data_IF_551123174645
#
_entry.id   IF_551123174645
#
_cell.length_a   1.000
_cell.length_b   1.000
_cell.length_c   1.000
_cell.angle_alpha   90.00
_cell.angle_beta   90.00
_cell.angle_gamma   90.00
#
_symmetry.space_group_name_H-M   'P 1'
#
loop_
_entity.id
_entity.type
_entity.pdbx_description
1 polymer ?
#
# COMPACT_ATOMS: atom_id res chain seq x y z
N UNK A 1 8.70 11.38 16.28
CA UNK A 1 7.45 11.18 15.58
C UNK A 1 6.55 12.23 15.23
N UNK A 2 6.73 12.71 16.17
CA UNK A 2 5.46 13.92 16.78
C UNK A 2 3.95 13.53 16.56
N UNK A 3 3.19 11.81 16.86
CA UNK A 3 2.30 11.46 16.24
C UNK A 3 1.20 10.82 17.30
N UNK A 4 0.17 11.48 17.26
CA UNK A 4 -0.46 10.47 18.00
C UNK A 4 -1.00 8.95 18.00
N UNK A 5 -0.15 8.27 16.44
CA UNK A 5 0.36 6.99 16.09
C UNK A 5 1.36 6.22 16.87
N UNK A 6 1.14 5.09 17.86
CA UNK A 6 2.57 4.78 17.77
C UNK A 6 3.36 4.44 16.93
N UNK A 7 4.60 4.52 16.92
CA UNK A 7 5.78 4.40 15.70
C UNK A 7 5.52 3.51 15.30
N UNK A 8 5.40 1.96 15.11
CA UNK A 8 5.73 0.96 14.32
C UNK A 8 4.38 1.12 13.75
N UNK A 9 3.13 1.54 13.86
CA UNK A 9 2.28 1.74 12.93
C UNK A 9 2.12 2.71 11.96
N UNK A 10 2.95 3.61 11.44
CA UNK A 10 3.28 4.20 10.57
C UNK A 10 3.27 3.55 9.39
N UNK A 11 2.47 3.87 8.15
CA UNK A 11 2.53 3.06 6.75
C UNK A 11 4.32 3.70 6.61
N UNK A 12 4.84 2.41 5.81
CA UNK A 12 6.16 2.82 4.35
C UNK A 12 5.38 1.77 3.24
N UNK A 13 5.17 2.42 2.54
CA UNK A 13 5.00 2.05 1.10
C UNK A 13 3.61 1.02 1.14
N UNK A 14 2.07 1.70 1.87
CA UNK A 14 1.31 0.94 2.04
C UNK A 14 1.48 0.30 3.00
N UNK A 15 2.05 -0.31 3.86
CA UNK A 15 2.06 -0.91 4.72
C UNK A 15 2.68 -0.73 6.49
N UNK A 16 1.60 -0.79 7.20
CA UNK A 16 2.43 -0.50 8.91
C UNK A 16 3.79 -1.43 9.17
N UNK A 17 4.76 -0.64 9.31
CA UNK A 17 6.47 -0.97 10.10
C UNK A 17 6.41 -1.78 10.53
N UNK A 18 5.37 -1.96 11.19
CA UNK A 18 5.76 -3.56 12.41
C UNK A 18 4.65 -4.96 10.91
N UNK A 19 3.70 -4.54 10.56
CA UNK A 19 3.28 -5.70 9.37
C UNK A 19 4.53 -6.10 8.90
N UNK A 20 5.38 -5.41 7.92
CA UNK A 20 6.19 -5.59 7.32
C UNK A 20 7.65 -6.36 7.67
N UNK A 21 7.66 -6.34 9.23
CA UNK A 21 8.76 -7.07 10.04
C UNK A 21 7.72 -8.09 10.16
N UNK A 22 7.19 -8.38 10.45
CA UNK A 22 6.32 -9.91 10.76
C UNK A 22 6.02 -10.97 9.87
N UNK A 23 5.87 -10.03 8.42
CA UNK A 23 5.50 -10.65 6.99
C UNK A 23 7.14 -10.87 6.75
N UNK A 24 8.27 -10.01 6.16
CA UNK A 24 9.75 -10.40 6.80
C UNK A 24 10.10 -12.27 7.93
N UNK A 25 9.86 -11.73 8.62
CA UNK A 25 9.96 -12.84 9.67
C UNK A 25 9.08 -14.42 9.45
N UNK A 26 8.03 -13.94 9.02
CA UNK A 26 7.35 -15.55 8.51
C UNK A 26 8.05 -15.97 7.50
N UNK A 27 7.89 -14.92 6.27
CA UNK A 27 8.84 -15.41 5.09
C UNK A 27 9.95 -16.11 5.35
N UNK A 28 10.51 -15.50 6.07
CA UNK A 28 12.07 -16.66 6.85
C UNK A 28 11.81 -17.87 7.63
N UNK A 29 10.46 -18.29 7.64
CA UNK A 29 9.71 -19.51 7.57
C UNK A 29 10.05 -19.56 10.00
N UNK A 30 9.52 -18.68 10.61
CA UNK A 30 10.06 -18.36 11.60
C UNK A 30 8.39 -19.26 12.15
N UNK A 31 8.99 -20.28 13.22
CA UNK A 31 7.70 -21.03 13.75
C UNK A 31 6.88 -20.52 14.59
N UNK A 32 7.53 -19.01 15.49
CA UNK A 32 6.68 -18.61 16.64
C UNK A 32 7.16 -17.31 16.32
N UNK A 33 6.41 -16.51 16.75
CA UNK A 33 6.46 -15.02 16.84
C UNK A 33 5.93 -14.29 17.66
N UNK A 34 6.74 -13.31 18.31
CA UNK A 34 6.34 -12.89 19.99
C UNK A 34 6.36 -11.03 19.90
N UNK A 35 5.76 -10.53 20.41
CA UNK A 35 5.52 -9.01 19.94
C UNK A 35 5.73 -8.54 21.10
N UNK A 36 6.21 -7.74 22.02
CA UNK A 36 6.60 -6.86 22.91
C UNK A 36 5.90 -5.54 22.20
N UNK A 37 4.58 -5.36 23.21
CA UNK A 37 4.05 -4.28 22.69
C UNK A 37 3.87 -2.86 24.45
N UNK A 38 4.15 -1.66 24.25
CA UNK A 38 4.11 -1.31 24.94
C UNK A 38 2.38 0.09 25.20
N UNK A 39 2.69 1.18 25.21
CA UNK A 39 1.49 2.78 25.13
C UNK A 39 1.22 2.22 23.58
N UNK A 40 0.36 2.40 23.20
CA UNK A 40 -0.95 2.28 21.99
C UNK A 40 -0.92 0.49 21.90
N UNK A 41 -0.65 -0.40 22.28
CA UNK A 41 -0.82 -1.19 22.11
C UNK A 41 -1.86 -2.54 21.51
N UNK A 42 -3.25 -1.65 21.44
CA UNK A 42 -4.58 -1.99 20.70
C UNK A 42 -3.87 -2.07 19.44
N UNK A 43 -3.91 -0.79 18.93
CA UNK A 43 -3.11 -0.88 17.46
C UNK A 43 -2.55 -1.64 16.66
N UNK A 44 -1.34 -1.80 18.13
CA UNK A 44 -0.34 -2.78 17.16
C UNK A 44 -0.82 -4.19 17.32
N UNK A 45 -2.00 -4.48 18.23
CA UNK A 45 -2.70 -5.70 18.52
C UNK A 45 -3.41 -6.45 17.21
N UNK A 46 -4.00 -4.90 17.06
CA UNK A 46 -5.05 -5.19 15.61
C UNK A 46 -4.27 -5.51 14.30
N UNK A 47 -2.81 -5.00 13.75
CA UNK A 47 -1.91 -5.41 12.76
C UNK A 47 -1.66 -6.95 12.76
N UNK A 48 -0.99 -7.04 14.26
CA UNK A 48 -0.24 -8.45 14.15
C UNK A 48 -0.93 -9.77 14.55
N UNK A 49 -1.90 -9.59 15.73
CA UNK A 49 -2.25 -10.84 15.82
C UNK A 49 -2.99 -11.68 14.73
N UNK A 50 -3.95 -10.72 13.81
CA UNK A 50 -4.22 -11.57 12.39
C UNK A 50 -3.50 -11.97 11.25
N UNK A 51 -2.13 -11.44 11.41
CA UNK A 51 -0.86 -12.36 10.98
C UNK A 51 -0.17 -13.42 11.50
N UNK A 52 -0.94 -13.98 13.19
CA UNK A 52 -0.85 -15.19 13.86
C UNK A 52 0.84 -14.87 14.66
N UNK A 53 0.76 -13.67 15.28
CA UNK A 53 1.95 -13.43 16.69
C UNK A 53 1.30 -13.03 17.46
N UNK A 54 2.02 -13.37 18.82
CA UNK A 54 1.29 -13.65 19.85
C UNK A 54 1.89 -12.09 20.93
N UNK A 55 0.99 -11.27 21.25
CA UNK A 55 1.56 -10.02 22.24
C UNK A 55 2.01 -10.04 23.13
N UNK A 56 2.80 -9.91 23.72
CA UNK A 56 3.45 -9.69 24.99
C UNK A 56 3.24 -7.94 25.78
N UNK A 57 2.80 -7.88 26.87
CA UNK A 57 2.81 -6.61 27.22
C UNK A 57 3.91 -6.42 27.72
N UNK A 58 4.66 -5.13 27.77
CA UNK A 58 5.40 -4.60 28.60
C UNK A 58 5.33 -2.96 29.66
N UNK A 59 4.86 -3.61 30.62
CA UNK A 59 4.37 -2.43 31.55
C UNK A 59 4.83 -1.56 32.20
N UNK A 60 5.85 -1.85 32.23
CA UNK A 60 7.16 -0.38 32.28
C UNK A 60 8.42 -0.54 31.17
N UNK A 61 8.87 0.86 30.49
CA UNK A 61 9.65 0.84 29.62
C UNK A 61 11.09 0.70 30.10
N UNK A 62 11.97 -0.55 30.69
CA UNK A 62 13.06 -0.93 31.78
C UNK A 62 13.94 -1.05 30.55
N UNK A 63 13.66 -0.97 29.09
CA UNK A 63 14.75 -1.36 28.50
C UNK A 63 14.49 -2.50 27.61
N UNK A 64 15.40 -2.44 26.74
CA UNK A 64 15.68 -3.57 25.49
C UNK A 64 15.70 -5.03 26.07
N UNK A 65 16.28 -5.21 26.76
CA UNK A 65 16.46 -6.64 27.59
C UNK A 65 15.37 -6.87 28.27
N UNK A 66 14.27 -6.31 29.00
CA UNK A 66 13.57 -6.09 29.46
C UNK A 66 12.37 -6.14 28.86
N UNK A 67 12.09 -5.64 27.67
CA UNK A 67 11.42 -6.09 26.64
C UNK A 67 11.10 -7.51 26.39
N UNK A 68 12.52 -7.92 26.12
CA UNK A 68 12.63 -9.47 25.50
C UNK A 68 12.43 -10.30 26.85
N UNK A 69 12.49 -9.94 28.15
CA UNK A 69 12.32 -10.57 29.21
C UNK A 69 10.59 -10.73 29.24
N UNK A 70 9.26 -10.17 28.81
CA UNK A 70 8.13 -10.06 28.66
C UNK A 70 7.69 -11.00 27.66
N UNK A 71 8.53 -11.60 26.85
CA UNK A 71 8.29 -12.11 25.50
C UNK A 71 8.38 -13.56 26.21
N UNK A 72 8.62 -13.69 27.29
CA UNK A 72 8.51 -15.11 28.04
C UNK A 72 9.32 -16.05 27.45
N UNK A 73 10.53 -16.01 27.64
CA UNK A 73 11.74 -16.46 26.81
C UNK A 73 11.88 -17.56 27.39
N UNK A 74 11.88 -18.02 28.36
CA UNK A 74 11.98 -19.72 28.81
C UNK A 74 11.20 -20.85 27.98
N UNK A 75 9.87 -20.44 27.58
CA UNK A 75 9.59 -21.23 26.79
C UNK A 75 10.10 -21.97 25.43
N UNK A 76 11.31 -20.64 24.87
CA UNK A 76 11.29 -21.09 23.63
C UNK A 76 12.37 -22.26 23.73
N UNK A 77 12.67 -22.68 22.23
CA UNK A 77 13.27 -23.76 21.69
C UNK A 77 14.05 -22.97 20.59
N UNK A 78 15.71 -24.26 20.36
CA UNK A 78 15.97 -23.88 19.41
C UNK A 78 16.72 -22.49 19.26
N UNK A 79 16.90 -21.68 17.77
CA UNK A 79 17.35 -20.73 17.25
C UNK A 79 15.86 -19.33 17.73
N UNK A 80 16.81 -18.24 18.41
CA UNK A 80 15.63 -17.03 18.56
C UNK A 80 16.52 -16.03 17.43
N UNK A 81 15.79 -15.20 16.90
CA UNK A 81 16.07 -13.83 16.70
C UNK A 81 15.13 -13.13 16.94
N UNK A 82 16.05 -12.19 17.27
CA UNK A 82 15.31 -10.40 18.20
C UNK A 82 15.99 -9.37 16.89
N UNK A 83 14.10 -8.58 16.70
CA UNK A 83 14.43 -7.74 15.73
C UNK A 83 13.36 -6.67 16.42
N UNK A 84 13.92 -5.57 16.20
CA UNK A 84 13.07 -4.22 16.08
C UNK A 84 11.78 -3.93 15.30
N UNK A 85 11.05 -3.59 15.53
CA UNK A 85 9.63 -3.32 15.10
C UNK A 85 9.72 -2.34 14.09
N UNK A 86 10.69 -1.17 14.84
CA UNK A 86 10.76 -0.36 13.21
C UNK A 86 11.90 -0.17 12.13
N UNK A 87 12.69 -1.32 11.77
CA UNK A 87 13.04 -1.55 10.84
C UNK A 87 12.71 -2.17 9.69
N UNK A 88 11.68 -1.42 9.01
CA UNK A 88 10.50 -1.75 7.99
C UNK A 88 11.44 -1.71 6.95
N UNK A 89 12.87 -1.72 6.12
CA UNK A 89 13.10 -2.26 5.18
C UNK A 89 14.01 -3.53 5.70
N UNK A 90 14.07 -4.41 6.36
CA UNK A 90 14.65 -5.85 6.73
C UNK A 90 13.57 -6.41 6.03
N UNK A 91 13.47 -7.74 4.99
CA UNK A 91 13.56 -8.50 4.24
C UNK A 91 13.43 -9.97 4.40
N UNK A 92 12.68 -10.88 4.27
CA UNK A 92 13.18 -12.25 4.77
C UNK A 92 14.38 -13.08 4.29
N UNK A 93 14.99 -12.63 3.34
CA UNK A 93 16.55 -12.84 2.74
C UNK A 93 17.32 -12.38 3.37
N UNK A 94 17.46 -11.30 4.27
CA UNK A 94 17.77 -10.94 5.35
C UNK A 94 18.27 -11.45 6.67
N UNK A 95 17.12 -11.91 6.62
CA UNK A 95 16.84 -13.17 8.05
C UNK A 95 17.99 -14.34 8.07
N UNK A 96 17.25 -14.77 6.38
CA UNK A 96 17.80 -16.41 5.82
C UNK A 96 19.46 -16.20 5.97
N UNK A 97 19.39 -15.38 5.48
CA UNK A 97 21.23 -14.93 5.05
C UNK A 97 21.92 -14.85 6.76
N UNK A 98 21.14 -13.94 7.16
CA UNK A 98 21.90 -13.84 9.02
C UNK A 98 21.45 -15.51 9.70
N UNK A 99 20.77 -15.76 9.74
CA UNK A 99 20.65 -17.74 10.26
C UNK A 99 21.89 -17.87 9.59
N UNK A 100 22.36 -18.52 8.02
CA UNK A 100 23.00 -19.06 7.54
C UNK A 100 24.16 -18.87 8.27
N UNK A 101 24.83 -17.57 8.30
CA UNK A 101 25.85 -17.04 8.62
C UNK A 101 26.38 -17.11 10.07
N UNK A 102 24.98 -17.07 11.15
CA UNK A 102 24.98 -17.72 12.40
C UNK A 102 25.86 -18.89 12.50
N UNK A 103 24.61 -19.91 11.79
CA UNK A 103 25.03 -21.56 12.04
C UNK A 103 26.49 -21.65 11.21
N UNK A 104 26.84 -21.36 10.21
CA UNK A 104 28.38 -21.35 9.99
C UNK A 104 29.65 -20.92 10.75
N UNK A 105 29.53 -19.75 11.34
CA UNK A 105 30.74 -19.33 12.75
C UNK A 105 30.48 -20.03 13.74
N UNK A 106 29.26 -21.15 13.78
CA UNK A 106 29.11 -21.94 15.08
C UNK A 106 28.98 -21.03 16.83
N UNK A 107 28.98 -19.83 16.79
CA UNK A 107 28.84 -18.73 17.60
C UNK A 107 27.69 -18.81 18.67
N UNK A 108 27.73 -18.68 19.74
CA UNK A 108 26.43 -18.60 20.43
C UNK A 108 25.41 -17.52 20.28
N UNK A 109 26.19 -16.82 20.26
CA UNK A 109 25.38 -15.51 19.98
C UNK A 109 26.19 -14.53 18.61
N UNK A 110 25.48 -14.10 18.08
CA UNK A 110 25.84 -13.19 16.91
C UNK A 110 24.87 -11.60 16.81
N UNK A 111 25.29 -10.48 17.00
CA UNK A 111 24.67 -9.37 16.63
C UNK A 111 25.10 -9.16 14.83
N UNK A 112 23.74 -8.90 14.39
CA UNK A 112 24.04 -8.00 13.13
C UNK A 112 24.32 -6.56 13.20
N UNK A 113 25.79 -6.12 12.48
CA UNK A 113 26.75 -4.90 12.47
C UNK A 113 26.18 -4.24 10.91
N UNK A 114 26.73 -3.34 11.03
CA UNK A 114 26.87 -2.79 10.08
C UNK A 114 27.72 -1.35 10.28
N UNK A 115 28.61 -0.34 8.93
CA UNK A 115 29.73 0.59 9.19
C UNK A 115 28.94 1.40 8.44
N UNK A 116 28.90 2.79 9.30
CA UNK A 116 27.92 3.90 8.70
C UNK A 116 28.91 4.94 8.85
N UNK A 117 29.07 5.93 7.80
CA UNK A 117 29.61 6.98 7.64
C UNK A 117 29.79 7.86 8.97
N UNK A 118 29.03 7.94 8.89
CA UNK A 118 28.04 8.92 10.60
C UNK A 118 27.33 7.86 11.32
N UNK A 119 27.79 7.17 12.30
CA UNK A 119 27.30 6.63 13.66
C UNK A 119 26.43 6.94 14.79
N UNK A 120 25.85 8.47 14.39
CA UNK A 120 25.06 8.80 15.38
C UNK A 120 25.13 8.49 16.69
N UNK A 121 23.63 7.83 16.77
CA UNK A 121 23.41 7.81 18.11
C UNK A 121 23.38 6.01 18.72
N UNK A 122 24.00 5.38 17.42
CA UNK A 122 23.79 3.87 17.70
C UNK A 122 24.86 3.06 18.87
N UNK A 123 24.85 2.16 18.71
CA UNK A 123 25.27 1.44 19.90
C UNK A 123 26.86 1.23 19.27
N UNK A 124 27.72 1.36 19.77
CA UNK A 124 29.79 1.14 19.05
C UNK A 124 30.04 -0.45 19.23
N UNK A 125 30.53 -1.59 17.85
CA UNK A 125 30.82 -2.66 17.87
C UNK A 125 32.43 -2.50 18.78
N UNK A 126 32.77 -2.21 19.94
CA UNK A 126 34.42 -2.36 20.58
C UNK A 126 34.81 -4.24 20.01
N UNK A 127 36.16 -4.15 19.26
CA UNK A 127 36.79 -5.63 19.39
C UNK A 127 37.97 -5.41 19.74
N UNK A 128 38.43 -6.80 19.85
CA UNK A 128 39.83 -6.41 20.28
C UNK A 128 40.52 -8.11 19.96
N UNK A 129 41.74 -7.53 18.90
CA UNK A 129 42.53 -8.07 18.07
C UNK A 129 41.05 -8.96 16.87
N UNK A 130 40.62 -8.15 16.44
CA UNK A 130 39.30 -8.70 15.68
C UNK A 130 38.32 -9.12 16.33
N UNK A 131 38.21 -9.18 17.89
CA UNK A 131 37.01 -10.34 17.77
C UNK A 131 36.03 -9.60 18.59
N UNK A 132 34.67 -9.82 18.30
CA UNK A 132 33.55 -8.79 19.43
C UNK A 132 34.25 -8.86 20.71
N UNK A 133 33.81 -7.45 21.40
CA UNK A 133 33.85 -8.01 23.21
C UNK A 133 32.69 -7.54 23.71
N UNK A 134 32.50 -6.22 23.00
CA UNK A 134 31.35 -5.70 23.81
C UNK A 134 30.39 -5.04 23.06
N UNK A 135 29.43 -4.29 23.03
CA UNK A 135 28.37 -3.19 22.37
C UNK A 135 28.63 -2.63 23.38
N UNK A 136 28.95 -1.06 23.08
CA UNK A 136 28.94 0.26 24.15
C UNK A 136 28.06 1.22 23.47
N UNK A 137 27.08 1.73 24.22
CA UNK A 137 26.18 2.65 23.74
C UNK A 137 26.54 4.02 23.65
N UNK A 138 25.74 4.68 22.61
CA UNK A 138 26.56 6.06 22.25
C UNK A 138 26.60 7.29 23.52
N UNK A 139 26.14 6.76 24.74
CA UNK A 139 25.28 7.77 25.69
C UNK A 139 26.93 7.26 26.52
N UNK A 140 27.49 6.17 26.48
CA UNK A 140 27.95 5.23 27.76
C UNK A 140 29.55 5.41 27.23
N UNK A 141 29.78 5.74 25.54
CA UNK A 141 30.95 5.59 25.14
C UNK A 141 31.98 7.03 25.33
N UNK A 142 32.91 6.45 25.48
CA UNK A 142 34.00 7.66 25.74
C UNK A 142 34.49 7.83 24.21
N UNK A 143 35.29 9.30 24.23
CA UNK A 143 35.27 10.00 22.96
C UNK A 143 36.08 8.96 22.00
N UNK A 144 36.78 8.16 22.35
CA UNK A 144 37.71 7.08 21.50
C UNK A 144 36.94 6.22 20.92
N UNK A 145 35.92 5.55 21.59
CA UNK A 145 34.70 4.60 21.72
C UNK A 145 33.81 5.36 20.20
N UNK A 146 33.10 6.92 20.41
CA UNK A 146 32.60 7.35 19.33
C UNK A 146 33.12 7.46 18.48
N UNK A 147 34.52 7.21 17.59
CA UNK A 147 34.78 7.26 16.48
C UNK A 147 34.68 5.92 15.70
N UNK A 148 34.46 5.12 16.20
CA UNK A 148 34.21 3.74 15.72
C UNK A 148 32.62 3.59 15.05
N UNK A 149 33.04 3.48 13.59
CA UNK A 149 31.85 3.31 12.30
C UNK A 149 31.09 2.26 12.53
N UNK A 150 31.81 1.03 12.68
CA UNK A 150 30.96 -0.40 13.05
C UNK A 150 29.90 -0.33 14.26
N UNK A 151 28.85 -0.40 14.23
CA UNK A 151 27.35 -0.25 14.80
C UNK A 151 26.80 -1.23 14.89
N UNK A 152 26.33 -1.51 16.11
CA UNK A 152 25.11 -2.34 16.19
C UNK A 152 24.05 -1.78 15.63
N UNK A 153 23.18 -2.85 15.17
CA UNK A 153 21.71 -2.61 14.20
C UNK A 153 20.53 -3.13 15.37
N UNK A 154 20.92 -3.96 16.69
CA UNK A 154 19.76 -4.23 17.66
C UNK A 154 19.13 -5.25 17.04
N UNK A 155 19.76 -6.56 15.83
CA UNK A 155 19.32 -7.55 15.33
C UNK A 155 20.54 -8.42 16.39
N UNK A 156 19.77 -9.65 17.29
CA UNK A 156 20.53 -10.61 17.53
C UNK A 156 20.01 -11.84 16.90
N UNK A 157 20.88 -12.90 16.70
CA UNK A 157 20.40 -14.27 16.47
C UNK A 157 21.59 -15.52 17.44
N UNK A 158 20.70 -15.84 18.37
CA UNK A 158 21.36 -16.37 19.82
C UNK A 158 20.03 -17.66 19.79
N UNK A 159 21.17 -19.03 20.03
CA UNK A 159 20.19 -20.14 20.78
C UNK A 159 18.78 -19.98 22.27
N UNK A 160 18.33 -20.09 22.43
CA UNK A 160 17.18 -20.12 23.65
C UNK A 160 17.67 -20.37 24.38
N UNK A 161 18.46 -21.61 24.62
CA UNK A 161 19.55 -21.81 26.11
C UNK A 161 20.26 -21.03 26.36
N UNK A 162 21.15 -20.43 25.77
CA UNK A 162 21.71 -18.92 26.22
C UNK A 162 21.27 -17.64 26.76
N UNK A 163 19.93 -17.47 25.61
CA UNK A 163 19.67 -16.32 25.61
C UNK A 163 19.03 -16.54 27.10
N UNK A 164 18.40 -17.72 27.64
CA UNK A 164 17.41 -18.08 29.01
C UNK A 164 18.54 -17.98 30.21
N UNK A 165 19.71 -18.36 30.04
CA UNK A 165 21.19 -18.17 30.95
C UNK A 165 21.67 -17.14 30.87
N UNK A 166 21.89 -15.95 30.08
CA UNK A 166 22.40 -14.66 29.87
C UNK A 166 21.33 -13.86 30.89
N UNK A 167 20.22 -13.43 29.98
CA UNK A 167 18.94 -12.41 30.04
C UNK A 167 18.90 -12.29 31.82
N UNK A 168 19.00 -12.62 32.35
CA UNK A 168 18.12 -12.79 33.71
C UNK A 168 19.50 -12.14 34.37
N UNK A 169 20.82 -11.72 33.62
CA UNK A 169 22.54 -11.50 34.55
C UNK A 169 22.37 -9.99 34.24
N UNK A 170 21.67 -9.52 33.01
CA UNK A 170 21.89 -7.85 32.67
C UNK A 170 21.25 -7.32 33.47
N UNK A 171 22.34 -6.43 34.07
CA UNK A 171 21.66 -5.39 35.25
C UNK A 171 21.68 -3.76 34.32
N UNK A 172 20.76 -3.05 35.30
CA UNK A 172 20.87 -1.77 34.86
C UNK A 172 21.85 -0.58 35.26
N UNK A 173 23.20 -0.86 35.52
CA UNK A 173 24.58 -0.14 35.85
C UNK A 173 24.86 0.36 34.51
N UNK A 174 23.96 1.87 33.95
CA UNK A 174 24.51 2.23 33.19
C UNK A 174 23.69 4.05 32.83
N UNK A 175 24.18 4.47 31.68
CA UNK A 175 23.55 6.13 32.50
C UNK A 175 22.15 6.42 32.54
N UNK A 176 21.50 5.36 31.73
CA UNK A 176 19.71 5.32 31.60
C UNK A 176 19.43 4.89 33.20
N UNK A 177 19.80 3.83 33.37
CA UNK A 177 19.22 2.71 34.52
C UNK A 177 18.14 1.61 33.81
N UNK A 178 18.58 1.85 32.66
CA UNK A 178 17.71 0.53 31.96
C UNK A 178 18.61 -0.55 31.36
N UNK A 179 18.30 -2.00 31.11
CA UNK A 179 18.13 -3.42 31.21
C UNK A 179 18.63 -3.14 29.81
N UNK A 180 19.75 -3.09 28.95
CA UNK A 180 20.53 -3.03 27.44
C UNK A 180 20.87 -4.24 27.29
N UNK A 181 20.00 -4.88 26.14
CA UNK A 181 20.34 -5.82 25.45
C UNK A 181 21.72 -6.28 25.14
N UNK A 182 22.16 -4.99 24.63
CA UNK A 182 23.58 -5.26 24.26
C UNK A 182 24.70 -5.53 25.14
N UNK A 183 24.16 -5.93 26.84
CA UNK A 183 25.30 -6.39 27.73
C UNK A 183 25.24 -7.99 27.40
N UNK A 184 24.25 -8.55 26.82
CA UNK A 184 24.37 -9.69 26.31
C UNK A 184 26.23 -10.44 25.83
N UNK A 185 26.19 -9.69 24.65
CA UNK A 185 27.47 -9.81 24.02
C UNK A 185 28.59 -9.85 25.24
N UNK A 186 28.76 -8.65 26.01
CA UNK A 186 29.60 -8.61 26.92
C UNK A 186 29.58 -10.44 28.26
N UNK A 187 28.70 -10.19 28.77
CA UNK A 187 28.14 -11.67 29.63
C UNK A 187 29.04 -12.89 28.85
N UNK A 188 28.60 -12.81 27.14
CA UNK A 188 28.58 -14.57 26.90
C UNK A 188 29.96 -14.20 26.36
N UNK A 189 30.95 -12.69 26.26
CA UNK A 189 32.55 -12.90 26.40
C UNK A 189 33.18 -13.32 27.55
N UNK A 190 32.81 -12.81 28.69
CA UNK A 190 32.69 -12.57 30.23
C UNK A 190 32.70 -14.99 30.61
N UNK A 191 31.66 -15.53 29.86
CA UNK A 191 31.25 -17.20 30.11
C UNK A 191 31.89 -17.60 28.80
N UNK A 192 33.12 -16.96 28.38
CA UNK A 192 34.25 -17.94 27.21
C UNK A 192 33.26 -18.47 25.87
N UNK A 193 32.12 -17.96 25.87
CA UNK A 193 31.03 -18.20 24.95
C UNK A 193 31.66 -17.78 23.57
N UNK A 194 31.25 -18.22 22.09
CA UNK A 194 31.71 -17.85 20.97
C UNK A 194 30.71 -16.85 20.36
N UNK A 195 30.89 -15.54 20.40
CA UNK A 195 30.42 -14.35 19.72
C UNK A 195 31.04 -13.93 18.51
N UNK A 196 29.95 -13.57 17.48
CA UNK A 196 30.35 -12.93 16.35
C UNK A 196 29.65 -11.65 15.74
N UNK A 197 30.18 -10.85 15.12
CA UNK A 197 29.28 -9.62 14.18
C UNK A 197 29.30 -10.00 12.86
N UNK A 198 27.80 -10.60 12.50
CA UNK A 198 27.91 -10.50 11.56
C UNK A 198 27.26 -9.41 10.58
N UNK A 199 27.75 -8.98 9.73
CA UNK A 199 28.25 -7.85 8.68
C UNK A 199 27.07 -7.98 7.67
N UNK A 200 26.16 -6.57 7.69
CA UNK A 200 24.92 -6.42 6.63
C UNK A 200 25.13 -5.27 5.87
N UNK A 201 24.41 -5.14 5.00
CA UNK A 201 24.39 -4.10 4.56
C UNK A 201 23.28 -3.38 5.48
N UNK A 202 23.88 -1.28 5.19
CA UNK A 202 23.52 -0.08 6.04
C UNK A 202 22.15 -0.01 6.35
N UNK A 203 21.23 -0.30 4.81
CA UNK A 203 19.98 -0.17 4.90
C UNK A 203 19.02 -0.92 6.15
N UNK A 204 19.75 -2.01 6.61
CA UNK A 204 19.23 -3.04 7.34
C UNK A 204 19.33 -2.60 8.76
N UNK A 205 19.76 -2.09 9.15
CA UNK A 205 19.94 -1.01 10.53
C UNK A 205 19.22 0.53 10.55
N UNK A 206 18.82 0.64 9.22
CA UNK A 206 17.75 1.75 9.11
C UNK A 206 16.44 2.04 10.02
N UNK A 207 16.31 2.25 11.29
CA UNK A 207 15.23 2.64 12.40
C UNK A 207 14.55 3.53 11.69
N UNK A 208 13.13 3.85 12.27
CA UNK A 208 12.66 5.04 11.92
C UNK A 208 12.06 5.27 13.60
N UNK A 209 12.99 6.71 13.44
CA UNK A 209 12.40 7.03 14.86
C UNK A 209 11.71 8.68 14.49
N UNK A 210 12.04 9.41 13.59
CA UNK A 210 11.31 10.85 12.73
C UNK A 210 10.78 10.84 11.50
N UNK A 211 10.04 11.80 11.60
CA UNK A 211 9.07 12.01 9.90
C UNK A 211 9.90 11.84 8.76
N UNK A 212 11.15 12.36 8.82
CA UNK A 212 12.60 12.14 7.75
C UNK A 212 12.50 11.18 7.24
N UNK A 213 13.36 10.42 8.50
CA UNK A 213 13.57 8.55 8.38
C UNK A 213 12.48 7.64 7.93
N UNK A 214 11.27 8.22 8.36
CA UNK A 214 9.76 7.39 7.75
C UNK A 214 10.15 7.54 6.18
N UNK A 215 9.92 9.18 5.31
CA UNK A 215 9.69 9.56 4.52
C UNK A 215 11.16 8.84 3.96
N UNK A 216 12.18 8.77 4.44
CA UNK A 216 13.27 8.14 3.58
C UNK A 216 13.39 6.80 3.48
N UNK A 217 12.56 6.08 4.14
CA UNK A 217 12.02 4.07 4.72
C UNK A 217 11.41 4.01 3.30
N UNK A 218 10.27 5.39 3.46
CA UNK A 218 9.59 5.13 2.20
C UNK A 218 9.52 4.84 0.79
N UNK A 219 11.22 5.97 0.03
CA UNK A 219 11.55 6.02 -0.89
C UNK A 219 12.06 4.61 -0.99
N UNK A 220 12.96 4.52 -0.36
CA UNK A 220 13.80 3.45 -0.50
C UNK A 220 12.52 2.04 -0.78
N UNK A 221 11.96 1.81 0.10
CA UNK A 221 10.81 0.62 -0.81
C UNK A 221 9.79 0.87 -1.86
N UNK A 222 9.52 1.82 -2.13
CA UNK A 222 9.32 2.39 -3.71
C UNK A 222 10.31 1.88 -4.53
N UNK A 223 11.65 2.46 -4.61
CA UNK A 223 12.37 1.89 -5.27
C UNK A 223 12.82 0.94 -5.22
N UNK A 224 12.97 0.07 -4.23
CA UNK A 224 12.90 -1.63 -4.09
C UNK A 224 12.05 -2.29 -5.52
N UNK A 225 10.77 -1.51 -4.71
CA UNK A 225 9.46 -2.36 -5.58
C UNK A 225 9.56 -2.21 -7.18
N UNK A 226 10.08 -0.80 -7.51
CA UNK A 226 10.20 -0.48 -8.66
C UNK A 226 11.21 -1.31 -9.51
N UNK A 227 12.66 -1.95 -8.83
CA UNK A 227 13.41 -2.65 -9.32
C UNK A 227 12.98 -3.77 -9.79
N UNK A 228 12.51 -4.65 -8.39
CA UNK A 228 11.69 -5.82 -8.97
C UNK A 228 10.66 -5.86 -10.10
N UNK A 229 9.87 -5.24 -9.91
CA UNK A 229 9.09 -4.72 -11.36
C UNK A 229 9.52 -5.10 -12.75
N UNK A 230 10.90 -4.26 -12.80
CA UNK A 230 11.28 -3.69 -13.94
C UNK A 230 12.27 -4.79 -14.04
N UNK A 231 12.61 -5.63 -13.11
CA UNK A 231 13.16 -7.44 -13.30
C UNK A 231 12.27 -8.57 -13.57
N UNK A 232 11.01 -8.28 -13.58
CA UNK A 232 10.20 -8.99 -13.73
C UNK A 232 9.52 -8.83 -15.54
N UNK A 233 9.80 -7.57 -15.92
CA UNK A 233 9.57 -6.92 -17.42
C UNK A 233 8.43 -6.05 -17.62
N UNK A 234 8.50 -5.47 -16.50
CA UNK A 234 7.44 -3.87 -16.70
C UNK A 234 8.21 -2.66 -16.69
N UNK A 235 7.89 -2.16 -17.92
CA UNK A 235 8.42 -1.17 -18.27
C UNK A 235 8.48 0.21 -17.48
N UNK A 236 9.15 1.36 -17.09
CA UNK A 236 8.88 2.06 -16.11
C UNK A 236 9.77 3.71 -16.86
N UNK A 237 9.28 4.30 -17.58
CA UNK A 237 9.68 5.69 -18.20
C UNK A 237 10.77 6.58 -17.21
N UNK A 238 10.17 6.71 -16.47
CA UNK A 238 11.02 7.41 -14.74
C UNK A 238 10.33 6.76 -13.91
N UNK A 239 11.26 5.81 -13.05
CA UNK A 239 11.08 4.58 -12.30
C UNK A 239 11.19 5.82 -10.98
N UNK A 240 11.55 6.61 -10.26
CA UNK A 240 11.75 7.37 -9.62
C UNK A 240 10.57 7.99 -8.58
N UNK A 241 9.53 8.19 -10.11
CA UNK A 241 8.22 8.98 -9.51
C UNK A 241 7.13 7.92 -10.24
N UNK A 242 7.24 6.61 -10.51
CA UNK A 242 6.25 6.08 -10.10
C UNK A 242 6.17 5.24 -8.89
N UNK A 243 5.05 4.94 -7.90
CA UNK A 243 5.10 4.66 -6.69
C UNK A 243 3.75 3.76 -6.63
N UNK A 244 4.63 2.49 -6.31
CA UNK A 244 3.78 1.20 -5.84
C UNK A 244 3.93 0.72 -5.15
N UNK A 245 2.96 0.32 -4.26
CA UNK A 245 2.84 0.02 -3.07
C UNK A 245 3.24 -1.84 -2.76
N UNK A 246 3.29 -2.28 -1.86
CA UNK A 246 3.69 -3.44 -1.48
C UNK A 246 2.83 -4.41 -2.05
N UNK A 247 1.97 -4.35 -1.79
CA UNK A 247 0.73 -5.68 -2.02
C UNK A 247 0.14 -5.52 -3.58
N UNK A 248 0.54 -4.68 -4.45
CA UNK A 248 0.31 -4.18 -5.92
C UNK A 248 1.12 -5.25 -6.59
N UNK A 249 0.84 -6.05 -7.39
CA UNK A 249 1.11 -6.57 -8.80
C UNK A 249 1.07 -6.10 -10.11
N UNK A 250 1.97 -6.42 -10.78
CA UNK A 250 2.03 -5.77 -12.40
C UNK A 250 2.33 -6.72 -13.29
N UNK A 251 1.78 -6.99 -14.34
CA UNK A 251 2.37 -7.90 -15.00
C UNK A 251 3.14 -7.79 -15.89
N UNK A 252 4.27 -8.68 -16.76
CA UNK A 252 4.98 -8.37 -17.25
C UNK A 252 3.96 -7.39 -18.66
N UNK A 253 5.19 -6.88 -19.70
CA UNK A 253 4.95 -6.14 -20.84
C UNK A 253 4.26 -4.56 -20.67
N UNK A 254 3.63 -4.38 -19.31
CA UNK A 254 3.21 -3.36 -18.71
C UNK A 254 3.70 -2.16 -18.77
N UNK A 255 3.38 -1.18 -18.89
CA UNK A 255 4.03 0.24 -19.44
C UNK A 255 3.28 1.05 -18.34
N UNK A 256 4.32 1.85 -16.94
CA UNK A 256 3.61 2.34 -16.53
C UNK A 256 4.68 4.19 -16.93
N UNK A 257 3.89 5.26 -17.07
CA UNK A 257 4.51 6.63 -17.02
C UNK A 257 4.69 7.44 -15.88
N UNK A 258 5.14 7.96 -15.64
CA UNK A 258 6.02 8.88 -14.79
C UNK A 258 4.24 9.53 -14.00
N UNK A 259 4.45 9.74 -12.54
CA UNK A 259 3.49 9.89 -11.70
C UNK A 259 2.28 8.49 -11.52
N UNK A 260 2.49 7.83 -12.00
CA UNK A 260 1.31 6.77 -11.67
C UNK A 260 1.82 6.54 -10.23
N UNK A 261 0.64 6.03 -9.62
CA UNK A 261 0.58 5.75 -8.42
C UNK A 261 -0.16 4.38 -7.97
N UNK A 262 0.27 3.08 -7.67
CA UNK A 262 -0.88 2.16 -7.23
C UNK A 262 -0.93 1.65 -5.87
N UNK A 263 -1.81 1.97 -5.17
CA UNK A 263 -2.43 1.49 -4.20
C UNK A 263 -2.83 -0.17 -3.58
N UNK A 264 -2.30 0.11 -2.53
CA UNK A 264 -3.29 -1.48 -2.53
C UNK A 264 -3.05 -2.62 -2.41
N UNK A 265 -4.25 -3.14 -2.38
CA UNK A 265 -5.00 -4.73 -3.21
C UNK A 265 -4.73 -5.05 -5.19
N UNK A 266 -4.44 -3.38 -5.52
CA UNK A 266 -4.44 -3.72 -6.62
C UNK A 266 -3.58 -4.52 -7.68
N UNK A 267 -4.15 -5.05 -8.91
CA UNK A 267 -3.76 -5.54 -9.92
C UNK A 267 -3.41 -5.54 -11.17
N UNK A 268 -2.99 -5.27 -12.11
CA UNK A 268 -2.52 -4.96 -13.09
C UNK A 268 -1.79 -6.23 -14.06
N UNK A 269 -3.03 -6.59 -15.24
CA UNK A 269 -2.40 -7.65 -16.11
C UNK A 269 -1.26 -7.57 -16.99
N UNK A 270 -1.06 -8.06 -18.05
CA UNK A 270 0.36 -7.72 -18.69
C UNK A 270 -0.24 -6.67 -20.09
N UNK A 271 0.73 -6.68 -20.37
CA UNK A 271 0.50 -5.33 -21.81
C UNK A 271 0.01 -4.17 -21.73
N UNK A 272 -0.37 -3.44 -20.93
CA UNK A 272 -1.73 -2.35 -20.24
C UNK A 272 0.02 -0.77 -20.59
N UNK A 273 -0.97 -0.26 -20.58
CA UNK A 273 -0.21 1.47 -20.74
C UNK A 273 -1.09 2.44 -20.01
N UNK A 274 -0.60 2.62 -18.93
CA UNK A 274 -0.69 3.27 -17.56
C UNK A 274 -0.30 5.08 -17.68
N UNK A 275 -0.69 5.53 -18.19
CA UNK A 275 -0.21 6.86 -18.67
C UNK A 275 -0.16 8.03 -17.48
N UNK A 276 0.79 8.82 -17.60
CA UNK A 276 1.07 9.68 -16.18
C UNK A 276 -0.22 10.26 -15.51
N UNK A 277 -0.13 9.99 -14.23
CA UNK A 277 -0.48 11.11 -12.87
C UNK A 277 -2.05 9.73 -12.61
N UNK A 278 -2.12 9.06 -13.35
CA UNK A 278 -3.18 7.65 -13.08
C UNK A 278 -2.70 7.06 -11.86
N UNK A 279 -4.26 7.53 -10.68
CA UNK A 279 -3.90 6.61 -9.70
C UNK A 279 -5.04 5.64 -9.52
N UNK A 280 -4.23 4.61 -8.75
CA UNK A 280 -5.28 2.98 -8.94
C UNK A 280 -5.39 2.21 -7.77
N UNK A 281 -6.15 2.45 -7.25
CA UNK A 281 -6.56 2.26 -5.76
C UNK A 281 -7.56 0.60 -5.82
N UNK A 282 -6.77 -0.46 -5.15
CA UNK A 282 -8.13 -1.56 -4.64
C UNK A 282 -8.58 -2.26 -5.66
N UNK A 283 -7.89 -1.74 -7.26
CA UNK A 283 -8.86 -2.26 -8.70
C UNK A 283 -8.23 -3.46 -9.17
N UNK A 284 -8.77 -4.35 -9.84
CA UNK A 284 -8.11 -5.32 -10.87
C UNK A 284 -8.58 -4.74 -11.92
N UNK A 285 -7.50 -4.79 -12.95
CA UNK A 285 -7.11 -4.22 -14.17
C UNK A 285 -6.69 -5.48 -15.30
N UNK A 286 -7.69 -5.93 -15.77
CA UNK A 286 -7.14 -7.08 -17.11
C UNK A 286 -6.30 -6.54 -17.80
N UNK A 287 -5.58 -7.76 -18.70
CA UNK A 287 -4.11 -7.23 -19.78
C UNK A 287 -4.80 -6.32 -20.67
N UNK A 288 -4.08 -6.03 -21.24
CA UNK A 288 -4.32 -5.09 -22.43
C UNK A 288 -5.26 -3.54 -22.23
N UNK A 289 -5.27 -3.22 -21.14
CA UNK A 289 -5.92 -1.77 -21.05
C UNK A 289 -4.93 -0.47 -21.47
N UNK A 290 -5.89 0.32 -22.24
CA UNK A 290 -5.27 1.45 -22.56
C UNK A 290 -5.56 3.07 -21.69
N UNK A 291 -4.67 3.28 -20.42
CA UNK A 291 -5.28 4.13 -19.51
C UNK A 291 -4.77 5.40 -19.30
N UNK A 292 -5.17 6.18 -20.13
CA UNK A 292 -4.43 7.58 -20.23
C UNK A 292 -4.28 8.62 -19.38
N UNK A 293 -4.20 9.60 -19.29
CA UNK A 293 -3.24 10.68 -18.38
C UNK A 293 -4.93 10.86 -17.54
N UNK A 294 -3.94 10.83 -15.86
CA UNK A 294 -5.03 11.57 -14.92
C UNK A 294 -6.06 10.68 -14.53
N UNK A 295 -6.47 9.09 -14.76
CA UNK A 295 -7.45 8.79 -14.31
C UNK A 295 -7.05 7.99 -13.16
N UNK A 296 -8.48 8.29 -12.51
CA UNK A 296 -8.58 7.84 -10.85
C UNK A 296 -9.39 6.44 -10.53
N UNK A 297 -8.95 5.24 -10.27
CA UNK A 297 -10.09 4.45 -9.59
C UNK A 297 -9.86 3.76 -8.42
N UNK A 298 -10.94 3.65 -7.90
CA UNK A 298 -10.87 2.74 -6.46
C UNK A 298 -12.19 2.10 -6.29
N UNK A 299 -11.29 0.87 -6.05
CA UNK A 299 -12.29 -0.23 -5.98
C UNK A 299 -13.27 -0.83 -6.95
N UNK A 300 -12.80 -0.26 -8.48
CA UNK A 300 -12.94 -1.04 -9.65
C UNK A 300 -12.37 -2.29 -10.45
N UNK A 301 -13.08 -2.88 -11.20
CA UNK A 301 -12.82 -4.08 -12.07
C UNK A 301 -13.22 -3.73 -13.67
N UNK A 302 -12.00 -4.33 -14.17
CA UNK A 302 -11.50 -3.36 -15.62
C UNK A 302 -11.60 -5.10 -16.69
N UNK A 303 -12.41 -4.97 -17.07
CA UNK A 303 -11.74 -6.68 -18.28
C UNK A 303 -10.58 -5.92 -19.25
N UNK A 304 -10.23 -6.59 -20.20
CA UNK A 304 -9.42 -6.84 -21.42
C UNK A 304 -9.84 -5.98 -22.72
N UNK A 305 -8.81 -5.03 -23.13
CA UNK A 305 -8.74 -4.53 -24.03
C UNK A 305 -9.87 -3.29 -24.05
N UNK A 306 -9.62 -2.55 -22.91
CA UNK A 306 -10.15 -1.16 -22.33
C UNK A 306 -9.53 0.03 -22.71
N UNK A 307 -9.89 1.03 -23.16
CA UNK A 307 -9.83 2.19 -23.22
C UNK A 307 -10.37 3.26 -22.28
N UNK A 308 -9.34 3.79 -21.23
CA UNK A 308 -9.93 4.49 -19.87
C UNK A 308 -9.26 6.05 -20.22
N UNK A 309 -9.95 6.78 -20.14
CA UNK A 309 -9.75 8.80 -20.10
C UNK A 309 -9.38 9.27 -21.14
N UNK A 310 -8.84 10.69 -21.25
CA UNK A 310 -8.26 10.92 -20.14
C UNK A 310 -9.40 11.26 -18.89
N UNK A 311 -8.86 11.49 -17.74
CA UNK A 311 -9.65 11.89 -16.74
C UNK A 311 -11.08 11.16 -16.27
N UNK A 312 -10.88 9.74 -16.31
CA UNK A 312 -11.87 9.13 -16.35
C UNK A 312 -11.94 8.79 -14.85
N UNK A 313 -13.32 8.74 -14.11
CA UNK A 313 -12.95 8.23 -12.09
C UNK A 313 -14.37 7.12 -12.26
N UNK A 314 -13.73 5.98 -11.94
CA UNK A 314 -14.44 4.76 -11.81
C UNK A 314 -13.87 4.56 -10.40
N UNK A 315 -15.15 4.75 -9.72
CA UNK A 315 -15.48 4.80 -7.96
C UNK A 315 -15.66 2.94 -7.32
N UNK A 316 -15.71 2.87 -6.50
CA UNK A 316 -16.27 1.44 -6.10
C UNK A 316 -17.63 0.58 -6.43
N UNK A 317 -17.63 -0.55 -6.97
CA UNK A 317 -18.12 -1.37 -7.30
C UNK A 317 -18.67 -1.06 -9.13
N UNK A 318 -18.11 -0.53 -9.55
CA UNK A 318 -17.47 -0.53 -11.00
C UNK A 318 -17.15 -1.29 -11.97
N UNK A 319 -17.98 -2.24 -12.51
CA UNK A 319 -17.01 -3.44 -13.28
C UNK A 319 -17.18 -2.91 -15.01
N UNK A 320 -16.17 -2.88 -15.91
CA UNK A 320 -16.05 -2.67 -17.22
C UNK A 320 -15.73 -3.77 -17.91
N UNK A 321 -16.51 -4.09 -18.99
CA UNK A 321 -16.57 -5.63 -19.67
C UNK A 321 -15.76 -4.99 -20.84
N UNK A 322 -15.32 -5.92 -21.55
CA UNK A 322 -14.07 -6.06 -22.91
C UNK A 322 -14.55 -5.12 -23.52
N UNK A 323 -13.47 -4.68 -24.59
CA UNK A 323 -13.62 -3.93 -25.71
C UNK A 323 -14.66 -2.51 -24.81
N UNK A 324 -14.40 -2.34 -23.92
CA UNK A 324 -15.32 -1.00 -24.11
C UNK A 324 -14.34 -0.13 -23.82
N UNK A 325 -14.96 1.61 -24.26
CA UNK A 325 -14.57 2.67 -23.74
C UNK A 325 -15.36 3.77 -23.00
N UNK A 326 -14.25 4.02 -22.25
CA UNK A 326 -14.80 5.17 -21.28
C UNK A 326 -13.67 6.39 -21.26
N UNK A 327 -14.28 7.46 -21.47
CA UNK A 327 -14.05 8.42 -22.61
C UNK A 327 -13.34 9.42 -20.98
N UNK A 328 -13.13 10.76 -21.47
CA UNK A 328 -12.81 12.12 -20.81
C UNK A 328 -13.75 12.77 -19.49
N UNK A 329 -13.79 12.07 -18.36
CA UNK A 329 -14.77 13.24 -17.82
C UNK A 329 -15.79 12.41 -17.16
N UNK A 330 -15.76 11.03 -17.53
CA UNK A 330 -16.79 9.91 -17.40
C UNK A 330 -16.72 9.72 -15.51
N UNK A 331 -17.13 9.69 -15.07
CA UNK A 331 -17.72 9.42 -13.72
C UNK A 331 -18.97 8.36 -13.47
N UNK A 332 -18.04 6.85 -13.01
CA UNK A 332 -19.15 5.64 -13.49
C UNK A 332 -19.17 5.00 -11.49
N UNK A 333 -20.23 5.04 -10.44
CA UNK A 333 -20.00 4.65 -9.67
C UNK A 333 -20.98 3.30 -9.35
N UNK A 334 -20.71 2.13 -9.05
CA UNK A 334 -21.66 0.58 -9.03
C UNK A 334 -22.42 0.62 -10.13
N UNK A 335 -21.44 0.57 -11.14
CA UNK A 335 -22.27 0.36 -12.54
C UNK A 335 -22.06 -0.96 -13.19
N UNK A 336 -22.46 -1.84 -14.16
CA UNK A 336 -22.18 -2.61 -14.79
C UNK A 336 -21.86 -2.17 -15.92
N UNK A 337 -20.93 -2.03 -16.53
CA UNK A 337 -20.63 -1.85 -18.05
C UNK A 337 -20.13 -2.97 -19.46
N UNK A 338 -21.42 -3.55 -19.75
CA UNK A 338 -21.04 -4.30 -20.52
C UNK A 338 -20.14 -4.43 -21.97
N UNK A 339 -19.90 -5.47 -22.28
CA UNK A 339 -18.86 -5.72 -23.05
C UNK A 339 -19.72 -4.54 -24.51
N UNK A 340 -18.19 -4.23 -25.32
CA UNK A 340 -18.31 -3.08 -26.02
C UNK A 340 -19.14 -1.69 -26.14
N UNK A 341 -18.84 -1.50 -24.64
CA UNK A 341 -20.29 -0.38 -24.33
C UNK A 341 -19.31 0.73 -24.43
N UNK A 342 -19.72 2.20 -24.84
CA UNK A 342 -19.05 3.17 -24.68
C UNK A 342 -19.97 4.55 -24.39
N UNK A 343 -19.13 5.05 -23.14
CA UNK A 343 -19.17 6.14 -22.71
C UNK A 343 -18.09 7.54 -23.18
N UNK A 344 -18.37 8.35 -23.85
CA UNK A 344 -17.05 8.91 -24.71
C UNK A 344 -17.06 9.78 -23.47
N UNK A 345 -17.69 11.25 -23.09
CA UNK A 345 -17.58 12.50 -22.54
C UNK A 345 -18.51 12.15 -21.57
N UNK A 346 -17.84 13.68 -20.49
CA UNK A 346 -18.46 14.08 -19.62
C UNK A 346 -19.79 13.22 -19.29
N UNK A 347 -19.41 12.34 -18.49
CA UNK A 347 -20.96 11.68 -18.49
C UNK A 347 -21.18 11.48 -17.06
N UNK A 348 -22.10 10.87 -16.01
CA UNK A 348 -21.98 10.48 -14.92
C UNK A 348 -23.09 9.40 -14.63
N UNK A 349 -22.72 8.23 -14.12
CA UNK A 349 -23.67 6.64 -14.11
C UNK A 349 -23.50 6.37 -12.93
N UNK A 350 -24.58 6.41 -12.15
CA UNK A 350 -24.46 5.97 -10.84
C UNK A 350 -25.47 5.00 -10.45
N UNK A 351 -24.94 3.95 -10.19
CA UNK A 351 -25.94 2.76 -10.00
C UNK A 351 -26.87 2.33 -11.08
N UNK A 352 -25.84 1.79 -12.13
CA UNK A 352 -26.95 1.43 -13.79
C UNK A 352 -26.14 0.41 -13.79
N UNK A 353 -26.80 -0.40 -14.69
CA UNK A 353 -26.59 -1.66 -15.80
C UNK A 353 -26.86 -1.05 -17.05
N UNK A 354 -25.77 -1.32 -17.94
CA UNK A 354 -25.41 -0.93 -19.13
C UNK A 354 -25.29 -2.18 -19.98
N UNK A 355 -26.07 -2.54 -20.86
CA UNK A 355 -26.04 -3.43 -22.11
C UNK A 355 -24.95 -3.48 -22.68
N UNK A 356 -24.48 -4.65 -23.87
CA UNK A 356 -23.08 -5.05 -24.40
C UNK A 356 -23.73 -3.77 -25.35
N UNK A 357 -22.71 -3.23 -26.43
CA UNK A 357 -22.26 -2.44 -27.39
C UNK A 357 -23.24 -0.97 -27.18
N UNK A 358 -23.80 -0.50 -25.87
CA UNK A 358 -24.39 0.51 -25.71
C UNK A 358 -23.62 1.64 -26.28
N UNK A 359 -24.18 2.79 -26.45
CA UNK A 359 -23.53 3.97 -26.84
C UNK A 359 -24.12 4.96 -25.54
N UNK A 360 -23.47 5.58 -25.30
CA UNK A 360 -24.11 6.90 -24.10
C UNK A 360 -23.57 8.41 -24.46
N UNK A 361 -24.50 9.11 -25.03
CA UNK A 361 -24.47 10.20 -25.21
C UNK A 361 -23.78 11.00 -24.12
N UNK A 362 -22.87 12.05 -24.66
CA UNK A 362 -22.26 13.47 -24.05
C UNK A 362 -23.02 13.86 -22.87
N UNK A 363 -22.57 14.32 -21.99
CA UNK A 363 -23.26 14.85 -20.94
C UNK A 363 -25.06 13.94 -20.34
N UNK A 364 -25.22 12.52 -20.72
CA UNK A 364 -25.65 11.70 -20.00
C UNK A 364 -25.87 11.65 -18.00
N UNK A 365 -26.71 11.65 -17.66
CA UNK A 365 -26.77 11.45 -16.04
C UNK A 365 -27.55 10.96 -15.79
N UNK A 366 -27.95 9.72 -15.09
CA UNK A 366 -28.30 8.74 -13.92
C UNK A 366 -28.88 9.58 -13.07
N UNK A 367 -29.96 9.91 -12.49
CA UNK A 367 -30.39 10.79 -11.34
C UNK A 367 -30.55 9.62 -10.66
N UNK A 368 -29.89 9.13 -10.02
CA UNK A 368 -29.78 7.89 -9.10
C UNK A 368 -30.34 7.96 -7.71
N UNK A 369 -29.83 9.51 -7.47
CA UNK A 369 -30.45 9.62 -5.51
C UNK A 369 -32.55 10.45 -5.89
N UNK A 370 -32.59 10.33 -5.16
CA UNK A 370 -34.07 11.11 -4.98
C UNK A 370 -34.36 11.46 -3.62
N UNK A 371 -35.22 12.24 -3.56
CA UNK A 371 -35.53 13.27 -2.54
C UNK A 371 -35.81 12.68 -1.70
N UNK A 372 -36.24 11.12 -1.40
CA UNK A 372 -36.77 10.74 0.11
C UNK A 372 -35.37 9.46 0.39
N UNK A 373 -34.55 10.30 0.02
CA UNK A 373 -32.74 10.11 0.23
C UNK A 373 -32.73 8.50 -0.41
N UNK A 374 -33.01 8.14 -1.20
CA UNK A 374 -32.84 6.66 -1.79
C UNK A 374 -32.11 6.68 -3.09
N UNK A 375 -31.52 5.60 -3.17
CA UNK A 375 -30.96 5.45 -4.26
C UNK A 375 -31.96 4.49 -5.13
N UNK A 376 -31.84 5.00 -6.46
CA UNK A 376 -32.71 4.14 -7.41
C UNK A 376 -31.64 3.39 -8.91
N UNK A 377 -32.12 2.87 -9.58
CA UNK A 377 -31.13 2.07 -10.42
C UNK A 377 -31.83 2.10 -11.79
N UNK A 378 -30.98 2.61 -12.81
CA UNK A 378 -31.79 2.92 -14.17
C UNK A 378 -30.78 1.62 -15.17
N UNK A 379 -31.71 0.88 -15.43
CA UNK A 379 -31.07 -0.47 -16.35
C UNK A 379 -31.31 -0.04 -17.80
N UNK A 380 -30.30 -0.03 -18.50
CA UNK A 380 -30.12 0.21 -20.33
C UNK A 380 -29.65 -0.90 -21.05
N UNK A 381 -30.50 -1.45 -21.78
CA UNK A 381 -30.50 -2.62 -22.52
C UNK A 381 -28.83 -2.77 -23.65
N UNK A 382 -29.49 -3.44 -24.49
CA UNK A 382 -27.98 -3.60 -24.95
C UNK A 382 -28.43 -2.80 -26.71
N UNK A 383 -27.41 -2.91 -26.98
CA UNK A 383 -27.47 -2.08 -28.39
C UNK A 383 -28.37 -0.51 -28.69
N UNK A 384 -28.59 -0.09 -27.59
CA UNK A 384 -29.15 1.57 -27.22
C UNK A 384 -28.11 2.39 -27.17
N UNK A 385 -28.66 3.07 -28.36
CA UNK A 385 -27.85 4.71 -28.47
C UNK A 385 -28.48 5.85 -27.65
N UNK A 386 -27.78 5.84 -27.03
CA UNK A 386 -28.13 7.43 -26.14
C UNK A 386 -27.53 8.66 -26.53
N UNK A 387 -28.59 9.69 -27.09
CA UNK A 387 -28.46 10.95 -27.69
C UNK A 387 -27.74 11.91 -26.39
N UNK A 388 -26.63 12.95 -26.79
CA UNK A 388 -26.24 13.34 -25.69
C UNK A 388 -27.06 14.58 -24.92
N UNK A 389 -26.86 15.03 -23.92
CA UNK A 389 -27.22 15.47 -22.88
C UNK A 389 -28.89 15.00 -22.38
N UNK A 390 -29.00 13.37 -22.00
CA UNK A 390 -29.90 12.96 -21.75
C UNK A 390 -30.01 12.76 -19.99
N UNK A 391 -31.01 13.00 -19.57
CA UNK A 391 -31.25 12.78 -17.88
C UNK A 391 -32.32 11.36 -17.88
N UNK A 392 -31.37 10.32 -16.95
CA UNK A 392 -32.26 9.37 -16.83
C UNK A 392 -32.83 9.41 -15.09
N UNK A 393 -34.37 9.47 -15.19
CA UNK A 393 -34.56 9.54 -13.89
C UNK A 393 -35.26 8.28 -13.15
N UNK A 394 -34.06 7.72 -12.04
CA UNK A 394 -34.18 6.51 -11.81
C UNK A 394 -35.18 6.14 -10.45
N UNK A 395 -36.18 4.95 -10.74
CA UNK A 395 -35.92 3.92 -11.53
C UNK A 395 -36.28 4.15 -12.69
N UNK A 396 -35.83 3.72 -13.59
CA UNK A 396 -36.26 3.30 -15.30
C UNK A 396 -35.40 2.41 -15.80
N UNK A 397 -35.98 1.95 -17.08
CA UNK A 397 -35.40 0.48 -17.80
C UNK A 397 -35.53 0.97 -19.10
N UNK A 398 -34.54 0.72 -19.54
CA UNK A 398 -34.60 1.01 -21.74
C UNK A 398 -34.42 -0.09 -22.20
N UNK A 399 -34.85 -0.24 -23.17
CA UNK A 399 -35.16 -1.90 -23.74
C UNK A 399 -33.59 -1.78 -25.09
N UNK A 400 -33.79 -2.95 -25.01
CA UNK A 400 -32.39 -3.34 -26.06
C UNK A 400 -32.35 -2.91 -27.38
N UNK A 401 -31.95 -2.20 -28.28
CA UNK A 401 -31.89 -1.48 -29.25
C UNK A 401 -33.01 0.17 -29.35
N UNK A 402 -33.51 0.25 -28.19
CA UNK A 402 -34.18 1.51 -27.98
C UNK A 402 -33.21 2.85 -28.73
N UNK A 403 -33.43 3.87 -28.71
CA UNK A 403 -33.08 5.25 -29.18
C UNK A 403 -33.43 5.74 -28.32
N UNK A 404 -32.78 7.42 -27.52
CA UNK A 404 -33.10 7.72 -26.87
C UNK A 404 -32.82 9.42 -27.62
N UNK A 405 -33.67 10.46 -28.23
CA UNK A 405 -33.20 11.74 -28.44
C UNK A 405 -32.43 12.78 -27.77
N UNK A 406 -31.52 13.40 -28.11
CA UNK A 406 -30.88 14.15 -27.07
C UNK A 406 -31.69 15.30 -26.64
N UNK A 407 -30.91 15.69 -25.46
CA UNK A 407 -31.61 16.60 -24.81
C UNK A 407 -32.66 15.75 -24.03
N UNK A 408 -33.41 15.19 -23.61
CA UNK A 408 -33.98 14.00 -23.60
C UNK A 408 -34.01 13.68 -21.95
N UNK A 409 -35.38 14.08 -20.97
CA UNK A 409 -35.23 13.65 -19.70
C UNK A 409 -36.45 12.68 -19.37
N UNK A 410 -35.79 11.18 -19.44
CA UNK A 410 -36.40 9.79 -19.46
C UNK A 410 -36.93 10.02 -18.36
N UNK A 411 -38.14 9.90 -18.23
CA UNK A 411 -39.23 9.22 -16.57
C UNK A 411 -39.29 8.20 -16.50
N UNK A 412 -39.91 7.34 -17.89
CA UNK A 412 -40.94 6.19 -17.53
C UNK A 412 -39.92 5.05 -18.51
N UNK A 413 -40.26 4.16 -18.58
CA UNK A 413 -39.57 2.83 -19.00
C UNK A 413 -39.62 3.33 -20.34
N UNK A 414 -38.87 2.81 -21.44
CA UNK A 414 -38.64 2.69 -22.86
C UNK A 414 -38.48 1.40 -23.54
N UNK A 415 -39.90 0.88 -24.01
CA UNK A 415 -39.48 -0.32 -24.73
C UNK A 415 -38.60 -0.89 -25.79
N UNK A 416 -37.93 -2.10 -25.85
CA UNK A 416 -36.88 -2.40 -27.10
C UNK A 416 -37.16 -1.89 -28.44
N UNK A 417 -36.75 -1.43 -28.76
CA UNK A 417 -36.31 -0.49 -30.49
C UNK A 417 -37.52 0.49 -30.48
N UNK A 418 -37.45 1.14 -29.61
CA UNK A 418 -38.38 2.01 -29.46
C UNK A 418 -37.23 3.50 -29.20
N UNK A 419 -38.32 4.63 -30.30
CA UNK A 419 -37.56 5.92 -30.08
C UNK A 419 -38.16 7.08 -28.93
N UNK A 420 -37.49 7.24 -28.21
CA UNK A 420 -37.70 7.84 -26.47
C UNK A 420 -37.22 9.34 -27.05
N UNK A 421 -38.22 10.54 -27.18
CA UNK A 421 -38.17 12.20 -26.74
C UNK A 421 -38.96 12.68 -26.23
N UNK A 422 -38.09 13.55 -25.17
CA UNK A 422 -38.78 14.14 -24.29
C UNK A 422 -38.34 15.22 -24.19
N UNK A 423 -38.30 16.55 -25.07
CA UNK A 423 -37.51 17.69 -25.12
C UNK A 423 -38.53 18.93 -25.48
N UNK A 424 -38.97 20.15 -25.17
CA UNK A 424 -39.42 20.94 -25.69
C UNK A 424 -39.33 21.09 -27.13
N UNK A 425 -41.02 21.23 -27.98
CA UNK A 425 -40.41 21.57 -29.52
C UNK A 425 -40.02 23.00 -29.82
N UNK A 426 -38.51 22.54 -31.12
CA UNK A 426 -37.85 23.59 -31.38
C UNK A 426 -38.73 24.89 -31.81
N UNK A 427 -38.37 25.93 -31.58
CA UNK A 427 -39.64 27.29 -31.55
C UNK A 427 -38.57 28.48 -32.74
N UNK A 428 -38.19 28.58 -33.99
CA UNK A 428 -37.64 29.61 -34.25
C UNK A 428 -38.39 31.07 -34.80
N UNK A 429 -37.90 32.14 -33.81
CA UNK A 429 -38.40 33.60 -34.43
C UNK A 429 -37.66 33.68 -35.26
N UNK A 430 -38.16 34.04 -36.36
CA UNK A 430 -36.97 34.71 -37.69
C UNK A 430 -37.41 36.24 -37.33
N UNK A 431 -36.01 36.90 -37.54
CA UNK A 431 -35.65 38.25 -37.19
C UNK A 431 -35.68 38.60 -36.04
N UNK A 432 -35.67 38.03 -34.81
CA UNK A 432 -35.73 38.47 -33.80
C UNK A 432 -34.73 39.46 -33.16
N UNK A 433 -35.30 40.58 -32.64
CA UNK A 433 -34.68 41.75 -31.98
C UNK A 433 -34.53 41.64 -30.31
N UNK A 434 -33.61 41.62 -29.60
CA UNK A 434 -33.56 41.99 -28.39
C UNK A 434 -34.34 43.01 -27.97
N UNK A 435 -35.43 42.48 -27.18
CA UNK A 435 -36.67 42.98 -26.49
C UNK A 435 -37.87 42.59 -26.96
N UNK A 436 -38.21 42.28 -28.11
CA UNK A 436 -39.31 41.36 -28.59
C UNK A 436 -40.17 40.86 -27.63
N UNK A 437 -41.36 40.69 -27.34
CA UNK A 437 -42.22 40.19 -26.61
C UNK A 437 -42.58 38.38 -26.97
N UNK A 438 -42.12 37.69 -26.05
CA UNK A 438 -42.49 36.08 -26.64
C UNK A 438 -43.56 35.92 -26.92
N UNK A 439 -43.18 35.48 -28.43
CA UNK A 439 -45.14 35.07 -28.68
C UNK A 439 -46.32 33.94 -27.91
N UNK A 440 -45.82 33.28 -26.99
CA UNK A 440 -45.69 32.65 -26.10
C UNK A 440 -46.50 32.49 -24.80
N UNK A 441 -46.51 34.06 -24.82
CA UNK A 441 -47.21 34.82 -23.57
C UNK A 441 -48.55 35.71 -23.92
N UNK A 442 -48.88 35.17 -24.43
CA UNK A 442 -50.63 35.53 -25.04
C UNK A 442 -51.38 34.56 -24.80
#
# INVERSE_FOLDING_TARGET
>A
MNSPLPKVVHPVAGRPMIERVIRAVKKAEAQEVRVVVGSGEELVRAIVEPLGAVCHKQERQLGTADAVRCAQVDSLKGEVVILNGDHPLMEADDILHFRKLFKESKCAVAVVTCELPDPGPFGRIVRQQGRLQAIVEAKDASHETLKIKEVNTGIYILKADVLQNLLPQIKSHNAQGEYYLTDIIALAVEQGLPVDGLKADPRVALGVNTQAELARATQLAFQRKASRLLEGGVMMIQPESVFVEDQVTVEAGTVLYPQVFLKGATKIGGSCVIEQGCTIKDSEIAGHVHMKAGCYLDGAKVAANVDLGPYAHLRPGTEIGEDCKVGNFVEMKKVKFGKGAKASHLTYLGDADVGENTNIGCGTITCNYAVDLKKYKTTIGKNVFVGSDTQFVAPVTIGDGAIIGSGSTITKDVPAKALAVARARQIVLENYKPGDKNPEKK
#
